data_IF_078961865317
#
_entry.id   IF_078961865317
#
_cell.length_a   1.000
_cell.length_b   1.000
_cell.length_c   1.000
_cell.angle_alpha   90.00
_cell.angle_beta   90.00
_cell.angle_gamma   90.00
#
_symmetry.space_group_name_H-M   'P 1'
#
loop_
_entity.id
_entity.type
_entity.pdbx_description
1 polymer ?
#
# COMPACT_ATOMS: atom_id res chain seq x y z
N UNK A 1 9.02 23.80 -2.89
CA UNK A 1 10.03 22.89 -2.24
C UNK A 1 9.75 22.09 -1.10
N UNK A 2 9.21 21.09 -0.51
CA UNK A 2 8.99 20.71 1.00
C UNK A 2 9.29 19.34 0.89
N UNK A 3 10.87 19.48 1.70
CA UNK A 3 11.62 18.76 2.43
C UNK A 3 11.32 17.07 2.34
N UNK A 4 12.29 16.27 2.00
CA UNK A 4 13.36 15.65 2.71
C UNK A 4 12.18 13.92 3.18
N UNK A 5 11.24 13.85 3.02
CA UNK A 5 10.16 12.71 2.84
C UNK A 5 10.07 11.42 1.93
N UNK A 6 10.60 10.66 1.81
CA UNK A 6 10.48 9.61 0.76
C UNK A 6 8.81 9.85 0.81
N UNK A 7 8.45 10.61 -0.77
CA UNK A 7 7.36 9.99 -1.16
C UNK A 7 6.69 8.63 -1.04
N UNK A 8 5.96 8.01 -0.13
CA UNK A 8 5.50 6.86 0.44
C UNK A 8 4.97 6.45 -1.01
N UNK A 9 4.21 7.18 -1.84
CA UNK A 9 3.44 6.67 -3.29
C UNK A 9 5.01 6.48 -4.08
N UNK A 10 6.22 7.48 -4.23
CA UNK A 10 7.45 7.12 -4.93
C UNK A 10 8.10 5.68 -4.55
N UNK A 11 7.99 5.44 -3.27
CA UNK A 11 8.59 4.39 -3.13
C UNK A 11 7.75 2.80 -3.43
N UNK A 12 6.09 2.86 -3.20
CA UNK A 12 5.47 2.00 -3.82
C UNK A 12 5.39 1.90 -5.42
N UNK A 13 5.59 3.32 -5.97
CA UNK A 13 5.85 3.03 -8.04
C UNK A 13 7.04 2.53 -7.92
N UNK A 14 8.34 2.43 -6.98
CA UNK A 14 9.69 1.96 -7.59
C UNK A 14 9.34 0.37 -7.08
N UNK A 15 8.46 -0.12 -6.16
CA UNK A 15 8.09 -1.53 -5.92
C UNK A 15 7.50 -2.85 -6.66
N UNK A 16 6.32 -1.45 -7.51
CA UNK A 16 5.17 -1.87 -8.45
C UNK A 16 5.73 -2.16 -9.42
N UNK A 17 6.69 -1.01 -9.90
CA UNK A 17 7.70 -1.28 -11.33
C UNK A 17 8.93 -2.51 -11.22
N UNK A 18 9.39 -2.96 -9.99
CA UNK A 18 10.16 -4.06 -10.23
C UNK A 18 9.16 -5.30 -10.21
N UNK A 19 7.68 -5.28 -9.47
CA UNK A 19 6.99 -6.22 -9.56
C UNK A 19 6.50 -6.80 -11.38
N UNK A 20 6.32 -5.10 -11.81
CA UNK A 20 6.02 -5.71 -13.43
C UNK A 20 7.21 -5.66 -14.48
N UNK A 21 8.63 -5.96 -13.62
CA UNK A 21 9.56 -5.46 -14.26
C UNK A 21 10.22 -4.51 -15.39
N UNK A 22 9.89 -3.38 -15.10
CA UNK A 22 9.98 -1.92 -15.43
C UNK A 22 9.98 -0.74 -14.50
N UNK A 23 10.56 0.62 -15.29
CA UNK A 23 10.29 1.58 -14.37
C UNK A 23 9.25 1.52 -13.75
N UNK A 24 9.68 2.38 -12.84
CA UNK A 24 9.30 2.89 -11.35
C UNK A 24 7.25 3.82 -12.20
N UNK A 25 6.30 3.55 -11.08
CA UNK A 25 5.12 3.67 -11.54
C UNK A 25 4.71 5.25 -11.13
N UNK A 26 4.14 5.56 -11.84
CA UNK A 26 3.92 7.78 -11.95
C UNK A 26 2.89 7.11 -10.26
N UNK A 27 2.83 8.37 -9.59
CA UNK A 27 1.49 8.25 -8.67
C UNK A 27 0.40 8.06 -8.62
N UNK A 28 -0.20 8.14 -9.84
CA UNK A 28 -1.87 8.12 -10.40
C UNK A 28 -1.88 6.85 -11.71
N UNK A 29 -0.51 6.05 -11.38
CA UNK A 29 -0.60 5.34 -12.74
C UNK A 29 -1.18 4.11 -12.16
N UNK A 30 -2.12 3.39 -12.41
CA UNK A 30 -2.41 2.33 -11.82
C UNK A 30 -1.72 1.11 -12.33
N UNK A 31 -2.01 -0.09 -11.31
CA UNK A 31 -1.18 -1.08 -11.40
C UNK A 31 -1.53 -2.06 -12.11
N UNK A 32 -2.84 -2.75 -12.35
CA UNK A 32 -3.91 -3.21 -13.41
C UNK A 32 -3.61 -2.87 -14.89
N UNK A 33 -3.76 -1.58 -15.03
CA UNK A 33 -3.55 -0.89 -16.23
C UNK A 33 -1.97 -1.06 -17.04
N UNK A 34 -1.27 -0.87 -15.89
CA UNK A 34 0.22 -1.24 -16.13
C UNK A 34 0.42 -2.86 -16.50
N UNK A 35 -0.30 -3.35 -16.62
CA UNK A 35 0.19 -5.25 -17.16
C UNK A 35 0.39 -5.62 -15.53
N UNK A 36 -0.42 -5.19 -14.16
CA UNK A 36 -0.59 -5.90 -13.23
C UNK A 36 -1.71 -7.24 -12.85
N UNK A 37 -1.11 -8.09 -12.11
CA UNK A 37 -2.08 -9.50 -12.13
C UNK A 37 -2.27 -9.60 -10.69
N UNK A 38 -3.04 -10.61 -10.28
CA UNK A 38 -3.39 -10.95 -8.78
C UNK A 38 -2.31 -11.37 -7.87
N UNK A 39 -1.54 -11.99 -8.66
CA UNK A 39 -0.67 -12.41 -7.64
C UNK A 39 0.99 -11.45 -7.57
N UNK A 40 1.24 -11.09 -8.81
CA UNK A 40 1.85 -9.94 -8.49
C UNK A 40 1.35 -8.73 -7.26
N UNK A 41 0.22 -8.23 -7.48
CA UNK A 41 -0.19 -7.70 -6.70
C UNK A 41 -0.21 -8.04 -4.87
N UNK A 42 -0.69 -9.73 -4.98
CA UNK A 42 -0.27 -10.25 -3.85
C UNK A 42 0.73 -9.88 -3.09
N UNK A 43 1.83 -10.54 -3.65
CA UNK A 43 3.48 -10.04 -3.70
C UNK A 43 3.92 -8.51 -3.62
N UNK A 44 3.48 -7.51 -3.74
CA UNK A 44 3.61 -6.14 -3.67
C UNK A 44 2.70 -5.85 -2.66
N UNK A 45 1.58 -6.40 -2.30
CA UNK A 45 0.63 -5.98 -0.73
C UNK A 45 1.59 -6.55 0.65
N UNK A 46 2.10 -7.69 0.43
CA UNK A 46 3.06 -8.45 1.21
C UNK A 46 4.31 -7.53 2.10
N UNK A 47 4.69 -7.38 1.05
CA UNK A 47 6.24 -6.06 0.49
C UNK A 47 6.13 -4.95 1.13
N UNK A 48 4.45 -4.31 0.75
CA UNK A 48 3.94 -3.07 1.78
C UNK A 48 4.35 -3.21 2.93
N UNK A 49 3.39 -3.95 3.48
CA UNK A 49 3.51 -4.19 5.19
C UNK A 49 4.51 -4.45 5.68
N UNK A 50 5.83 -5.18 5.09
CA UNK A 50 6.69 -5.09 5.50
C UNK A 50 7.98 -3.94 5.89
N UNK A 51 7.59 -3.02 4.35
CA UNK A 51 8.06 -1.71 4.65
C UNK A 51 7.65 -0.48 5.28
N UNK A 52 6.19 -0.69 5.59
CA UNK A 52 5.21 0.06 6.67
C UNK A 52 5.51 -0.06 7.95
N UNK A 53 6.09 -1.50 8.42
CA UNK A 53 6.44 -1.61 10.19
C UNK A 53 5.10 -1.79 10.35
N UNK A 54 4.19 -2.38 10.52
CA UNK A 54 3.15 -1.83 11.43
C UNK A 54 3.19 -1.72 13.37
N UNK A 55 2.85 -1.44 14.15
CA UNK A 55 3.28 -1.50 15.50
C UNK A 55 2.64 -2.63 16.12
N UNK A 56 2.30 -3.22 15.25
CA UNK A 56 1.80 -5.10 15.31
C UNK A 56 0.98 -5.77 15.01
N UNK A 57 0.87 -7.10 15.49
CA UNK A 57 0.09 -7.71 14.66
C UNK A 57 -1.11 -7.27 14.08
N UNK A 58 -1.80 -6.59 15.26
CA UNK A 58 -3.06 -6.29 14.73
C UNK A 58 -2.91 -5.04 13.78
N UNK A 59 -2.29 -3.96 14.21
CA UNK A 59 -1.76 -3.08 12.90
C UNK A 59 -1.39 -3.85 11.56
N UNK A 60 -0.62 -4.75 11.43
CA UNK A 60 -0.02 -5.47 10.43
C UNK A 60 -1.50 -5.92 9.52
N UNK A 61 -2.76 -6.98 10.70
CA UNK A 61 -4.20 -7.51 10.19
C UNK A 61 -4.33 -6.37 8.99
N UNK A 62 -4.93 -5.14 9.72
CA UNK A 62 -6.05 -4.30 9.88
C UNK A 62 -5.06 -3.26 8.13
N UNK A 63 -3.87 -3.28 8.16
CA UNK A 63 -3.17 -2.72 7.18
C UNK A 63 -3.31 -3.77 6.10
N UNK A 64 -3.44 -4.87 6.01
CA UNK A 64 -3.67 -5.78 5.06
C UNK A 64 -4.82 -6.28 4.41
N UNK A 65 -5.78 -5.84 5.10
CA UNK A 65 -7.10 -5.95 4.51
C UNK A 65 -7.57 -4.92 4.07
N UNK A 66 -7.20 -3.67 4.31
CA UNK A 66 -7.58 -2.20 3.64
C UNK A 66 -6.74 -2.21 2.73
N UNK A 67 -5.49 -2.56 2.42
CA UNK A 67 -4.47 -2.63 1.10
C UNK A 67 -5.26 -3.32 0.55
N UNK A 68 -5.87 -4.76 0.50
CA UNK A 68 -6.33 -5.61 -0.26
C UNK A 68 -7.48 -5.11 -0.94
N UNK A 69 -8.22 -4.07 -0.15
CA UNK A 69 -9.13 -3.79 -0.63
C UNK A 69 -9.15 -2.23 -1.41
N UNK A 70 -8.38 -1.38 -1.30
CA UNK A 70 -7.54 -0.58 -1.78
C UNK A 70 -7.25 -0.58 -3.64
N UNK A 71 -6.11 -1.70 -3.35
CA UNK A 71 -5.64 -2.39 -4.68
C UNK A 71 -7.08 -2.62 -5.70
N UNK A 72 -8.18 -3.13 -5.50
CA UNK A 72 -9.31 -3.36 -6.09
C UNK A 72 -10.05 -2.54 -6.49
N UNK A 73 -9.79 -1.10 -5.60
CA UNK A 73 -10.57 0.23 -5.79
C UNK A 73 -9.36 1.09 -6.59
N UNK A 74 -8.74 1.39 -6.04
CA UNK A 74 -7.78 2.48 -6.12
C UNK A 74 -6.29 1.78 -6.70
N UNK A 75 -5.74 0.99 -7.84
CA UNK A 75 -4.83 0.02 -7.51
C UNK A 75 -3.10 1.15 -7.93
N UNK A 76 -3.42 2.03 -7.74
CA UNK A 76 -2.34 3.55 -7.99
C UNK A 76 -1.48 3.41 -6.52
N UNK A 77 -0.39 3.83 -7.00
CA UNK A 77 0.91 4.21 -5.58
C UNK A 77 0.33 4.91 -4.92
N UNK A 78 -0.42 6.31 -4.93
CA UNK A 78 -0.65 6.95 -4.56
C UNK A 78 -2.25 6.73 -3.23
N UNK A 79 -3.07 5.84 -4.12
CA UNK A 79 -4.31 5.38 -2.93
C UNK A 79 -3.68 4.13 -1.99
N UNK A 80 -2.92 3.47 -2.66
CA UNK A 80 -1.95 2.60 -1.49
C UNK A 80 -0.69 3.75 -0.03
N UNK A 81 -0.35 4.50 -0.52
CA UNK A 81 0.36 5.26 0.34
C UNK A 81 -0.65 6.06 1.11
N UNK A 82 -1.80 6.56 0.68
CA UNK A 82 -2.64 7.28 1.55
C UNK A 82 -3.16 6.09 3.22
N UNK A 83 -3.01 4.81 2.02
CA UNK A 83 -3.60 4.06 3.53
C UNK A 83 -2.06 3.57 4.30
N UNK A 84 -1.03 3.37 3.67
CA UNK A 84 -0.06 3.16 4.58
C UNK A 84 0.35 4.47 5.44
N UNK A 85 0.16 5.38 4.70
CA UNK A 85 0.33 7.13 6.00
C UNK A 85 -0.82 7.09 6.96
N UNK A 86 -2.05 6.09 6.50
CA UNK A 86 -3.38 6.30 7.79
C UNK A 86 -2.55 5.22 8.71
N UNK A 87 -2.30 4.18 8.47
CA UNK A 87 -1.93 3.08 9.51
C UNK A 87 -0.58 3.39 9.88
N UNK A 88 -0.13 4.11 9.65
CA UNK A 88 1.38 3.98 10.33
C UNK A 88 1.51 5.06 11.64
N UNK A 89 0.49 6.22 11.32
CA UNK A 89 0.10 6.46 12.84
C UNK A 89 -1.04 6.45 13.45
N UNK A 90 -1.68 5.24 14.30
CA UNK A 90 -2.14 4.98 15.31
C UNK A 90 -1.53 4.21 16.20
N UNK A 91 -1.02 4.29 17.49
CA UNK A 91 -0.54 4.14 18.67
C UNK A 91 -2.21 3.77 19.68
N UNK A 92 -3.03 3.25 19.29
CA UNK A 92 -4.54 3.58 19.62
C UNK A 92 -5.51 3.71 18.52
N UNK A 93 -6.22 3.12 18.08
CA UNK A 93 -7.82 3.14 17.76
C UNK A 93 -8.71 1.99 17.96
N UNK A 94 -8.60 1.80 19.68
CA UNK A 94 -9.71 1.00 19.76
C UNK A 94 -10.88 1.18 18.87
N UNK A 95 -12.00 0.16 18.40
CA UNK A 95 -13.21 -0.12 17.72
C UNK A 95 -13.96 0.56 16.94
N UNK A 96 -14.80 -0.93 16.62
CA UNK A 96 -15.87 -0.75 15.53
C UNK A 96 -16.04 -2.13 14.59
N UNK A 97 -17.08 -3.06 15.43
CA UNK A 97 -16.87 -4.23 14.89
C UNK A 97 -17.92 -4.43 13.58
N UNK A 98 -17.23 -5.82 13.08
CA UNK A 98 -18.51 -6.41 11.94
C UNK A 98 -19.15 -7.59 12.58
N UNK A 99 -20.64 -7.83 12.56
CA UNK A 99 -21.04 -8.83 12.97
C UNK A 99 -21.93 -8.76 11.78
N UNK A 100 -22.02 -9.97 11.06
CA UNK A 100 -23.09 -10.75 10.73
C UNK A 100 -23.15 -12.19 10.77
#
# INVERSE_FOLDING_TARGET
>A
MRNGQPDVSATIGALMGEALLRGPLAPDEDFFDCGGDSVRAVDVLQRLVDVCRPAGPEAAEALRSTLLETIFEDATPAGLAAVCVAHATVPGAVGGGQRH
#
